data_IF_718626791505
#
_entry.id   IF_718626791505
#
_cell.length_a   1.000
_cell.length_b   1.000
_cell.length_c   1.000
_cell.angle_alpha   90.00
_cell.angle_beta   90.00
_cell.angle_gamma   90.00
#
_symmetry.space_group_name_H-M   'P 1'
#
loop_
_entity.id
_entity.type
_entity.pdbx_description
1 polymer ?
#
# COMPACT_ATOMS: atom_id res chain seq x y z
N UNK A 1 68.81 -55.47 -7.18
CA UNK A 1 69.20 -54.35 -6.46
C UNK A 1 68.86 -53.77 -7.19
N UNK A 2 68.36 -52.47 -6.09
CA UNK A 2 66.73 -52.03 -6.48
C UNK A 2 67.56 -50.26 -7.01
N UNK A 3 66.79 -49.76 -8.04
CA UNK A 3 66.76 -48.46 -7.87
C UNK A 3 65.37 -47.83 -8.34
N UNK A 4 64.28 -47.73 -7.77
CA UNK A 4 63.11 -47.19 -8.19
C UNK A 4 62.88 -45.59 -7.29
N UNK A 5 62.95 -44.49 -8.12
CA UNK A 5 62.31 -43.08 -7.36
C UNK A 5 62.46 -42.13 -8.96
N UNK A 6 61.07 -40.99 -9.48
CA UNK A 6 60.08 -40.83 -8.62
C UNK A 6 59.77 -39.79 -9.16
N UNK A 7 58.41 -40.26 -9.92
CA UNK A 7 57.79 -38.94 -10.65
C UNK A 7 57.02 -38.22 -9.45
N UNK A 8 57.45 -37.10 -8.86
CA UNK A 8 56.72 -35.98 -7.92
C UNK A 8 55.43 -35.84 -9.00
N UNK A 9 54.50 -36.13 -7.87
CA UNK A 9 52.71 -35.58 -8.14
C UNK A 9 53.00 -34.42 -7.58
N UNK A 10 52.50 -32.91 -8.05
CA UNK A 10 52.09 -32.06 -7.27
C UNK A 10 50.34 -32.31 -7.20
N UNK A 11 50.04 -32.01 -5.54
CA UNK A 11 48.59 -31.74 -5.65
C UNK A 11 48.08 -30.60 -5.81
N UNK A 12 47.18 -31.05 -6.88
CA UNK A 12 46.00 -30.02 -7.38
C UNK A 12 44.80 -29.78 -6.08
N UNK A 13 44.96 -28.49 -5.15
CA UNK A 13 44.33 -28.17 -4.11
C UNK A 13 42.99 -27.75 -4.86
N UNK A 14 41.96 -28.22 -4.70
CA UNK A 14 40.50 -27.20 -5.36
C UNK A 14 40.40 -26.29 -3.84
N UNK A 15 40.35 -25.57 -4.24
CA UNK A 15 39.79 -24.60 -3.02
C UNK A 15 38.41 -24.57 -4.03
N UNK A 16 37.45 -24.78 -2.83
CA UNK A 16 35.96 -24.14 -3.29
C UNK A 16 35.44 -23.39 -2.39
N UNK A 17 35.50 -22.31 -3.23
CA UNK A 17 34.77 -21.13 -2.31
C UNK A 17 33.85 -21.16 -1.92
N UNK A 18 33.28 -20.65 -1.06
CA UNK A 18 31.89 -20.42 -0.72
C UNK A 18 31.43 -19.72 -0.73
N UNK A 19 31.04 -18.93 -1.98
CA UNK A 19 30.14 -17.56 -2.32
C UNK A 19 29.00 -17.46 -0.91
N UNK A 20 29.25 -16.92 0.01
CA UNK A 20 28.31 -16.02 0.89
C UNK A 20 27.64 -15.82 0.37
N UNK A 21 26.58 -15.77 -0.54
CA UNK A 21 25.19 -14.50 -0.89
C UNK A 21 25.05 -13.76 -0.12
N UNK A 22 25.32 -12.84 0.65
CA UNK A 22 24.68 -12.03 1.70
C UNK A 22 23.17 -11.51 0.93
N UNK A 23 21.75 -11.60 1.56
CA UNK A 23 20.62 -11.53 1.29
C UNK A 23 20.66 -10.00 1.00
N UNK A 24 20.50 -9.54 -0.38
CA UNK A 24 20.53 -8.38 -0.66
C UNK A 24 19.47 -8.21 0.19
N UNK A 25 19.35 -6.83 0.90
CA UNK A 25 17.61 -6.84 1.15
C UNK A 25 17.10 -5.99 -0.31
N UNK A 26 16.18 -7.07 -0.50
CA UNK A 26 15.63 -6.51 -1.60
C UNK A 26 14.83 -4.92 -1.03
N UNK A 27 15.29 -3.67 -1.75
CA UNK A 27 13.89 -2.88 -1.19
C UNK A 27 12.75 -3.13 -2.14
N UNK A 28 12.36 -4.09 -2.62
CA UNK A 28 11.16 -4.60 -3.98
C UNK A 28 10.40 -5.01 -3.07
N UNK A 29 9.64 -5.07 -1.74
CA UNK A 29 8.33 -5.34 -0.85
C UNK A 29 8.00 -3.76 -0.60
N UNK A 30 7.36 -3.04 -1.45
CA UNK A 30 6.99 -1.98 -0.25
C UNK A 30 5.46 -2.32 0.04
N UNK A 31 4.97 -2.48 1.11
CA UNK A 31 3.81 -3.29 2.11
C UNK A 31 3.14 -1.98 2.50
N UNK A 32 1.76 -1.47 2.38
CA UNK A 32 0.99 -0.56 2.92
C UNK A 32 -0.26 -1.19 4.02
N UNK A 33 -0.55 -0.69 5.10
CA UNK A 33 -1.28 -0.44 5.90
C UNK A 33 -2.14 0.43 6.31
N UNK A 34 -3.58 0.43 6.96
CA UNK A 34 -4.31 1.08 7.27
C UNK A 34 -5.07 0.64 8.28
N UNK A 35 -4.98 1.98 9.44
CA UNK A 35 -5.84 2.08 11.01
C UNK A 35 -7.24 2.45 11.09
N UNK A 36 -7.56 2.20 11.18
CA UNK A 36 -9.21 2.45 11.26
C UNK A 36 -9.48 2.73 12.76
N UNK A 37 -9.81 3.65 13.04
CA UNK A 37 -10.31 4.36 14.89
C UNK A 37 -10.87 2.72 15.56
N UNK A 38 -12.00 2.39 14.98
CA UNK A 38 -12.80 1.66 15.54
C UNK A 38 -12.78 0.08 15.08
N UNK A 39 -11.84 -0.11 14.62
CA UNK A 39 -11.56 -1.91 13.92
C UNK A 39 -10.15 -2.56 14.07
N UNK A 40 -10.06 -3.15 14.77
CA UNK A 40 -8.81 -3.63 14.70
C UNK A 40 -9.11 -5.14 13.52
N UNK A 41 -8.22 -5.18 12.74
CA UNK A 41 -7.71 -5.47 11.34
C UNK A 41 -7.28 -6.79 11.55
N UNK A 42 -7.15 -7.29 10.46
CA UNK A 42 -6.44 -9.18 10.29
C UNK A 42 -5.72 -9.08 10.88
N UNK A 43 -4.59 -7.90 10.80
CA UNK A 43 -2.88 -8.49 10.86
C UNK A 43 -3.22 -9.14 12.49
N UNK A 44 -2.48 -10.04 12.97
CA UNK A 44 -2.58 -10.46 14.11
C UNK A 44 -1.10 -10.40 14.72
N UNK A 45 -0.25 -10.17 14.25
CA UNK A 45 1.46 -10.41 15.02
C UNK A 45 2.37 -9.82 14.29
N UNK A 46 2.98 -9.06 15.28
CA UNK A 46 4.38 -8.02 15.37
C UNK A 46 3.95 -6.52 15.52
N UNK A 47 4.58 -5.59 14.81
CA UNK A 47 4.57 -4.07 15.51
C UNK A 47 2.88 -3.35 14.49
N UNK A 48 2.13 -4.53 13.98
CA UNK A 48 1.11 -3.93 13.07
C UNK A 48 -0.10 -4.18 12.98
N UNK A 49 -0.17 -5.04 14.13
CA UNK A 49 -1.53 -6.03 14.97
C UNK A 49 -2.44 -5.08 15.12
N UNK A 50 -3.68 -5.38 14.42
CA UNK A 50 -4.97 -4.73 13.82
C UNK A 50 -4.98 -3.78 13.16
N UNK A 51 -4.00 -3.85 12.59
CA UNK A 51 -4.29 -2.94 11.01
C UNK A 51 -4.71 -4.40 9.76
N UNK A 52 -4.73 -3.46 8.84
CA UNK A 52 -5.55 -3.47 7.80
C UNK A 52 -4.41 -4.10 6.60
N UNK A 53 -4.16 -4.99 5.89
CA UNK A 53 -3.52 -4.75 5.05
C UNK A 53 -3.75 -4.10 3.49
N UNK A 54 -3.40 -3.42 3.19
CA UNK A 54 -3.61 -2.58 1.84
C UNK A 54 -2.85 -3.41 0.55
N UNK A 55 -3.95 -3.73 -0.78
CA UNK A 55 -3.34 -4.34 -2.10
C UNK A 55 -2.80 -3.16 -3.06
N UNK A 56 -3.62 -1.60 -2.76
CA UNK A 56 -4.09 -0.47 -3.78
C UNK A 56 -4.03 0.46 -2.69
N UNK A 57 -3.66 1.70 -3.31
CA UNK A 57 -3.33 3.08 -2.58
C UNK A 57 -3.10 4.03 -4.14
N UNK A 58 -4.52 4.93 -3.86
CA UNK A 58 -3.78 6.19 -4.76
C UNK A 58 -4.43 7.76 -4.14
N UNK A 59 -3.79 8.17 -4.85
CA UNK A 59 -4.32 10.20 -3.60
C UNK A 59 -3.47 10.60 -5.32
N UNK A 60 -4.46 11.76 -4.78
CA UNK A 60 -4.33 13.51 -5.91
C UNK A 60 -4.23 14.30 -5.43
N UNK A 61 -3.04 15.39 -5.31
CA UNK A 61 -3.52 16.64 -4.93
C UNK A 61 -2.92 17.49 -5.80
N UNK A 62 -3.77 18.60 -5.98
CA UNK A 62 -3.45 19.86 -7.25
C UNK A 62 -3.36 21.05 -6.56
N UNK A 63 -2.85 21.85 -7.45
CA UNK A 63 -3.03 23.54 -7.27
C UNK A 63 -3.99 23.94 -8.36
N UNK A 64 -4.54 24.52 -8.49
CA UNK A 64 -5.57 25.11 -9.26
C UNK A 64 -5.12 26.68 -9.40
N UNK A 65 -4.32 27.16 -10.38
CA UNK A 65 -3.67 27.99 -10.76
C UNK A 65 -4.80 28.67 -12.08
N UNK A 66 -5.20 29.75 -11.32
CA UNK A 66 -5.91 30.78 -12.82
C UNK A 66 -5.17 31.40 -13.39
N UNK A 67 -4.51 31.53 -13.84
CA UNK A 67 -3.89 32.17 -15.66
C UNK A 67 -4.82 33.10 -15.96
N UNK A 68 -4.63 34.31 -15.57
CA UNK A 68 -5.00 35.64 -16.03
C UNK A 68 -4.40 36.25 -17.03
N UNK A 69 -4.67 36.58 -18.79
CA UNK A 69 -3.38 37.19 -19.31
C UNK A 69 -2.83 38.34 -19.25
N UNK A 70 -2.97 39.21 -18.10
CA UNK A 70 -2.15 40.52 -17.60
C UNK A 70 -1.80 39.89 -16.35
N UNK A 71 -0.50 39.44 -16.70
CA UNK A 71 0.38 40.16 -15.43
C UNK A 71 0.74 39.74 -13.94
N UNK A 72 -0.33 39.26 -13.51
CA UNK A 72 -0.22 38.88 -12.15
C UNK A 72 -0.34 37.28 -11.74
N UNK A 73 0.61 37.12 -10.64
CA UNK A 73 0.57 35.60 -10.38
C UNK A 73 -1.22 35.37 -9.97
N UNK A 74 -1.35 34.14 -10.71
CA UNK A 74 -2.89 34.29 -9.98
C UNK A 74 -2.81 33.41 -8.79
N UNK A 75 -3.55 33.72 -7.98
CA UNK A 75 -3.64 32.94 -6.69
C UNK A 75 -3.84 31.50 -6.92
N UNK A 76 -3.54 30.37 -6.70
CA UNK A 76 -3.63 28.87 -6.48
C UNK A 76 -4.19 28.85 -5.45
N UNK A 77 -5.25 27.55 -5.63
CA UNK A 77 -5.69 26.98 -4.19
C UNK A 77 -5.54 25.29 -4.69
N UNK A 78 -5.36 24.73 -3.19
CA UNK A 78 -4.71 23.71 -2.98
C UNK A 78 -6.15 22.63 -2.53
N UNK A 79 -6.09 21.70 -4.08
CA UNK A 79 -7.73 20.62 -3.70
C UNK A 79 -6.72 19.45 -4.13
N UNK A 80 -7.80 18.22 -2.63
CA UNK A 80 -7.29 16.84 -2.66
C UNK A 80 -8.22 16.25 -3.81
N UNK A 81 -8.31 15.27 -4.34
CA UNK A 81 -9.03 14.39 -4.53
C UNK A 81 -9.28 13.30 -3.50
N UNK A 82 -10.52 12.92 -3.08
CA UNK A 82 -10.78 11.11 -2.08
C UNK A 82 -9.56 10.55 -2.19
N UNK A 83 -8.79 9.82 -1.07
CA UNK A 83 -8.09 8.85 -1.11
C UNK A 83 -9.18 7.68 -1.41
N UNK A 84 -8.69 6.63 -2.29
CA UNK A 84 -8.99 5.26 -2.59
C UNK A 84 -8.10 4.37 -1.98
N UNK A 85 -8.06 3.29 -1.63
CA UNK A 85 -7.74 2.25 -0.75
C UNK A 85 -8.27 0.86 -1.08
N UNK A 86 -7.31 0.28 -1.60
CA UNK A 86 -7.82 -1.49 -1.63
C UNK A 86 -7.44 -2.07 -0.60
N UNK A 87 -8.63 -3.06 -0.06
CA UNK A 87 -8.06 -4.22 0.85
C UNK A 87 -9.06 -5.54 0.50
N UNK A 88 -8.77 -6.53 0.86
CA UNK A 88 -9.55 -7.58 1.00
C UNK A 88 -10.50 -7.89 1.76
N UNK A 89 -12.06 -8.07 2.01
CA UNK A 89 -13.25 -8.38 2.90
C UNK A 89 -12.14 -8.66 3.72
N UNK A 90 -12.65 -8.23 4.77
CA UNK A 90 -12.07 -8.27 6.21
C UNK A 90 -12.86 -8.31 7.12
N UNK A 91 -12.83 -8.02 8.43
CA UNK A 91 -13.60 -7.97 10.03
C UNK A 91 -13.99 -6.73 9.83
N UNK A 92 -13.18 -5.87 9.45
CA UNK A 92 -13.53 -4.32 9.33
C UNK A 92 -14.49 -3.67 8.84
N UNK A 93 -14.74 -4.49 7.45
CA UNK A 93 -15.55 -4.51 6.14
C UNK A 93 -16.93 -4.26 6.66
N UNK A 94 -17.97 -5.20 7.70
CA UNK A 94 -19.01 -4.60 8.13
C UNK A 94 -19.48 -3.24 8.64
N UNK A 95 -17.85 -2.75 9.34
CA UNK A 95 -17.82 -1.34 9.94
C UNK A 95 -17.76 -0.47 8.81
N UNK A 96 -17.00 -0.73 8.19
CA UNK A 96 -16.51 0.55 6.83
C UNK A 96 -17.97 0.30 5.95
N UNK A 97 -19.04 -0.30 5.83
CA UNK A 97 -20.11 -0.63 5.22
C UNK A 97 -20.77 0.58 6.23
N UNK A 98 -21.18 0.28 7.55
CA UNK A 98 -22.12 1.10 8.08
C UNK A 98 -21.64 2.48 8.26
N UNK A 99 -20.14 2.78 8.44
CA UNK A 99 -19.47 4.11 7.84
C UNK A 99 -20.07 5.04 7.32
N UNK A 100 -20.54 4.12 5.79
CA UNK A 100 -20.83 4.71 4.43
C UNK A 100 -22.19 5.02 4.66
N UNK A 101 -22.91 4.32 5.24
CA UNK A 101 -24.44 3.97 4.97
C UNK A 101 -24.79 5.31 6.31
N UNK A 102 -24.06 5.14 7.54
CA UNK A 102 -24.36 6.38 8.26
C UNK A 102 -23.73 7.42 8.64
N UNK A 103 -22.93 7.79 7.38
CA UNK A 103 -22.40 9.25 6.76
C UNK A 103 -21.38 9.01 8.43
N UNK A 104 -21.32 8.07 9.01
CA UNK A 104 -20.21 8.41 10.11
C UNK A 104 -19.06 9.08 10.17
N UNK A 105 -18.65 9.69 10.72
CA UNK A 105 -17.19 10.86 10.96
C UNK A 105 -16.31 10.21 11.99
N UNK A 106 -15.29 9.85 11.22
CA UNK A 106 -14.02 9.45 11.52
C UNK A 106 -13.25 10.51 11.90
N UNK A 107 -12.46 10.57 13.41
CA UNK A 107 -11.91 11.90 13.70
C UNK A 107 -10.14 11.47 12.97
N UNK A 108 -9.47 9.70 12.83
CA UNK A 108 -8.15 9.70 12.36
C UNK A 108 -8.60 8.55 11.57
N UNK A 109 -8.07 8.97 10.46
CA UNK A 109 -7.50 7.12 9.54
C UNK A 109 -5.83 7.40 9.66
N UNK A 110 -5.60 6.53 9.55
CA UNK A 110 -3.90 6.49 9.05
C UNK A 110 -3.65 5.00 8.20
N UNK A 111 -2.46 5.67 6.88
CA UNK A 111 -2.15 4.99 6.15
C UNK A 111 -0.97 4.57 6.61
N UNK A 112 0.02 3.72 6.72
CA UNK A 112 1.44 3.17 6.94
C UNK A 112 2.27 2.67 6.13
N UNK A 113 3.09 3.25 5.23
CA UNK A 113 4.25 2.13 4.58
C UNK A 113 5.37 1.80 4.83
N UNK A 114 5.67 0.65 4.80
CA UNK A 114 6.25 -0.03 5.44
C UNK A 114 7.34 -1.05 4.52
N UNK A 115 8.52 -1.12 4.68
CA UNK A 115 9.47 -2.61 3.83
C UNK A 115 10.08 -3.23 4.73
N UNK A 116 10.21 -4.75 4.09
CA UNK A 116 10.63 -5.63 5.00
C UNK A 116 11.87 -5.53 5.15
N UNK A 117 12.61 -5.62 6.81
CA UNK A 117 14.13 -5.65 6.92
C UNK A 117 15.00 -7.19 6.52
N UNK A 118 16.06 -6.86 6.45
CA UNK A 118 16.68 -8.18 6.15
C UNK A 118 16.54 -9.42 7.54
N UNK A 119 15.99 -9.22 8.42
CA UNK A 119 15.27 -9.93 9.49
C UNK A 119 13.57 -10.60 9.30
N UNK A 120 13.46 -10.01 8.37
CA UNK A 120 12.12 -10.09 7.89
C UNK A 120 10.87 -9.40 8.94
N UNK A 121 11.08 -8.40 9.57
CA UNK A 121 10.27 -7.45 10.45
C UNK A 121 9.74 -6.09 9.32
N UNK A 122 8.24 -5.99 9.03
CA UNK A 122 7.98 -4.80 8.78
C UNK A 122 8.96 -3.50 9.77
N UNK A 123 9.57 -2.59 8.61
CA UNK A 123 9.85 -1.22 9.77
C UNK A 123 9.43 -0.29 8.31
N UNK A 124 8.77 0.83 9.10
CA UNK A 124 7.76 1.65 8.69
C UNK A 124 8.61 3.10 8.20
N UNK A 125 8.45 3.31 7.28
CA UNK A 125 8.98 4.42 6.61
C UNK A 125 8.72 6.16 6.12
N UNK A 126 7.02 5.63 5.85
CA UNK A 126 6.07 7.10 6.01
C UNK A 126 5.21 6.42 5.81
N UNK A 127 4.20 8.04 6.27
CA UNK A 127 2.59 7.67 7.22
C UNK A 127 2.34 9.04 6.76
N UNK A 128 0.78 8.88 6.27
CA UNK A 128 -0.36 9.44 5.86
C UNK A 128 -1.72 9.53 7.26
N UNK A 129 -1.28 10.37 7.56
CA UNK A 129 -2.48 10.49 8.57
C UNK A 129 -3.50 11.56 7.90
N UNK A 130 -5.02 11.27 8.04
CA UNK A 130 -5.81 11.71 7.61
C UNK A 130 -6.69 12.21 8.92
N UNK A 131 -7.54 13.32 9.38
CA UNK A 131 -8.06 14.01 10.12
C UNK A 131 -9.46 14.72 9.48
N UNK A 132 -10.29 14.51 10.17
CA UNK A 132 -11.79 14.90 9.64
C UNK A 132 -12.13 13.79 9.08
N UNK A 133 -12.31 12.71 8.61
CA UNK A 133 -12.43 11.48 7.82
C UNK A 133 -14.21 11.22 7.20
N UNK A 134 -14.36 11.20 6.32
CA UNK A 134 -16.01 10.13 6.08
C UNK A 134 -15.16 9.32 4.98
N UNK A 135 -15.72 7.83 5.22
CA UNK A 135 -15.85 6.90 4.05
C UNK A 135 -16.97 7.59 3.14
N UNK A 136 -16.82 7.92 1.78
CA UNK A 136 -17.52 8.02 1.11
C UNK A 136 -18.22 7.02 0.18
N UNK A 137 -17.54 6.48 -0.54
CA UNK A 137 -17.67 5.06 -1.44
C UNK A 137 -17.22 4.13 -0.77
N UNK A 138 -18.10 2.67 -0.85
CA UNK A 138 -17.20 1.23 -1.12
C UNK A 138 -17.60 0.82 -2.31
N UNK A 139 -16.73 0.00 -2.77
CA UNK A 139 -17.18 -0.69 -4.22
C UNK A 139 -16.26 -1.92 -3.75
N UNK A 140 -17.34 -3.20 -4.29
CA UNK A 140 -16.98 -4.74 -3.99
C UNK A 140 -16.41 -5.58 -5.46
N UNK A 141 -15.16 -6.14 -5.06
CA UNK A 141 -15.10 -7.03 -6.58
C UNK A 141 -14.72 -7.96 -6.40
N UNK A 142 -14.34 -8.92 -7.49
CA UNK A 142 -14.02 -10.12 -6.64
C UNK A 142 -12.56 -10.09 -8.02
N UNK A 143 -11.40 -10.73 -7.27
CA UNK A 143 -10.31 -11.51 -8.18
C UNK A 143 -9.95 -12.85 -8.47
N UNK A 144 -10.16 -13.32 -9.62
CA UNK A 144 -9.37 -14.49 -9.35
C UNK A 144 -8.26 -14.81 -10.37
N UNK A 145 -7.56 -16.19 -10.22
CA UNK A 145 -6.61 -16.85 -10.69
C UNK A 145 -6.42 -16.90 -11.99
N UNK A 146 -5.54 -16.75 -12.95
CA UNK A 146 -5.70 -17.32 -14.58
C UNK A 146 -7.06 -16.68 -15.45
N UNK A 147 -7.56 -15.94 -15.07
CA UNK A 147 -8.26 -14.97 -16.22
C UNK A 147 -7.67 -14.08 -16.75
N UNK A 148 -7.83 -13.60 -17.81
CA UNK A 148 -7.67 -12.49 -18.41
C UNK A 148 -8.63 -11.30 -17.72
N UNK A 149 -7.73 -10.08 -17.58
CA UNK A 149 -8.28 -9.37 -16.77
C UNK A 149 -9.97 -8.87 -16.84
N UNK A 150 -10.88 -9.28 -16.94
CA UNK A 150 -11.88 -8.33 -16.78
C UNK A 150 -12.73 -8.64 -15.85
N UNK A 151 -12.79 -7.67 -15.04
CA UNK A 151 -13.82 -7.73 -13.84
C UNK A 151 -15.41 -7.20 -14.21
N UNK A 152 -15.51 -7.04 -15.18
CA UNK A 152 -17.12 -6.52 -15.99
C UNK A 152 -18.21 -7.67 -16.25
N UNK A 153 -17.24 -8.89 -15.66
CA UNK A 153 -18.57 -10.30 -16.33
C UNK A 153 -19.45 -10.88 -15.49
N UNK A 154 -19.31 -10.27 -14.11
CA UNK A 154 -20.22 -10.20 -13.06
C UNK A 154 -21.95 -9.99 -13.27
N UNK A 155 -21.93 -8.91 -13.83
CA UNK A 155 -23.04 -8.03 -14.92
C UNK A 155 -24.33 -8.24 -15.70
N UNK A 156 -22.95 -8.55 -16.89
CA UNK A 156 -23.52 -9.24 -18.43
C UNK A 156 -23.82 -10.57 -18.69
N UNK A 157 -25.31 -10.53 -18.46
CA UNK A 157 -26.35 -12.03 -18.77
C UNK A 157 -25.75 -12.14 -20.20
N UNK A 158 -25.22 -11.38 -20.70
CA UNK A 158 -25.45 -11.55 -22.61
C UNK A 158 -23.92 -11.48 -22.82
N UNK A 159 -23.33 -11.38 -21.66
CA UNK A 159 -21.53 -11.53 -22.15
C UNK A 159 -21.29 -12.78 -22.65
N UNK A 160 -20.15 -13.51 -24.08
CA UNK A 160 -20.23 -14.25 -25.27
C UNK A 160 -19.22 -15.26 -24.33
N UNK A 161 -18.23 -14.30 -23.21
CA UNK A 161 -17.24 -15.18 -22.38
C UNK A 161 -17.53 -15.14 -20.96
N UNK A 162 -18.03 -16.07 -20.59
CA UNK A 162 -17.47 -16.41 -19.58
C UNK A 162 -17.03 -16.10 -18.52
N UNK A 163 -17.00 -15.55 -17.37
CA UNK A 163 -15.31 -15.44 -16.49
C UNK A 163 -15.27 -16.97 -16.03
N UNK A 164 -14.06 -17.91 -16.58
CA UNK A 164 -13.69 -19.71 -16.00
C UNK A 164 -12.98 -19.10 -15.58
N UNK A 165 -12.46 -18.16 -14.43
CA UNK A 165 -11.36 -17.88 -13.68
C UNK A 165 -12.14 -18.32 -11.88
N UNK A 166 -11.63 -19.30 -11.24
CA UNK A 166 -11.76 -19.17 -9.75
C UNK A 166 -11.22 -18.61 -9.01
N UNK A 167 -12.83 -17.41 -8.50
CA UNK A 167 -12.31 -16.20 -7.89
C UNK A 167 -11.60 -16.85 -6.70
N UNK A 168 -10.57 -16.01 -6.08
CA UNK A 168 -9.32 -15.98 -5.33
C UNK A 168 -9.66 -15.13 -3.75
N UNK A 169 -10.08 -14.10 -4.12
CA UNK A 169 -10.71 -13.02 -3.05
C UNK A 169 -11.91 -12.09 -3.39
N UNK A 170 -12.37 -11.48 -1.96
CA UNK A 170 -13.39 -10.40 -2.77
C UNK A 170 -12.44 -9.01 -2.27
N UNK A 171 -12.49 -8.46 -3.30
CA UNK A 171 -11.54 -6.58 -2.71
C UNK A 171 -12.51 -6.00 -2.73
N UNK A 172 -12.70 -4.44 -1.66
CA UNK A 172 -13.22 -3.53 -1.67
C UNK A 172 -12.37 -2.08 -1.38
N UNK A 173 -12.33 -1.75 -2.88
CA UNK A 173 -11.81 0.01 -2.67
C UNK A 173 -13.06 0.56 -2.10
N UNK A 174 -12.16 1.48 -1.03
CA UNK A 174 -12.55 2.24 0.19
C UNK A 174 -12.33 3.49 -0.14
N UNK A 175 -13.47 4.38 -0.33
CA UNK A 175 -13.02 5.88 -0.70
C UNK A 175 -12.62 7.00 0.27
N UNK A 176 -12.08 7.24 0.76
CA UNK A 176 -11.76 8.41 2.02
C UNK A 176 -11.77 9.96 1.64
N UNK A 177 -12.80 10.74 1.93
CA UNK A 177 -12.66 12.16 2.29
C UNK A 177 -12.59 12.87 3.52
N UNK A 178 -11.34 13.51 3.55
CA UNK A 178 -10.90 14.01 4.35
C UNK A 178 -10.50 15.68 4.22
N UNK A 179 -10.63 16.05 5.93
CA UNK A 179 -11.01 17.64 6.19
C UNK A 179 -8.98 18.19 6.08
N UNK A 180 -8.52 17.52 6.64
CA UNK A 180 -7.04 18.07 7.18
C UNK A 180 -6.11 16.12 6.87
N UNK A 181 -4.58 16.83 6.38
CA UNK A 181 -3.76 15.47 5.96
C UNK A 181 -2.63 16.18 6.29
N UNK A 182 -1.98 14.98 7.01
CA UNK A 182 -0.60 15.24 7.65
C UNK A 182 0.48 13.70 6.90
N UNK A 183 1.52 14.08 6.19
CA UNK A 183 2.59 13.61 5.48
C UNK A 183 4.02 13.50 6.12
N UNK A 184 4.21 12.52 6.85
CA UNK A 184 5.19 12.29 7.83
C UNK A 184 6.43 11.21 7.24
N UNK A 185 7.57 11.65 6.47
CA UNK A 185 8.86 10.34 6.58
C UNK A 185 9.26 10.28 7.86
N UNK A 186 8.91 9.15 8.28
CA UNK A 186 9.31 8.60 9.66
C UNK A 186 10.89 8.21 9.71
N UNK A 187 11.55 8.19 8.83
CA UNK A 187 13.08 8.26 8.53
C UNK A 187 14.08 9.37 9.10
N UNK A 188 13.39 10.18 8.73
CA UNK A 188 14.08 11.61 9.01
C UNK A 188 12.80 12.46 9.58
N UNK A 189 12.12 12.31 10.06
CA UNK A 189 10.98 12.64 11.11
C UNK A 189 10.41 14.39 10.29
N UNK A 190 10.50 14.39 9.09
CA UNK A 190 10.22 15.39 8.44
C UNK A 190 8.26 15.45 8.29
N UNK A 191 8.00 16.10 8.30
CA UNK A 191 6.46 16.52 8.13
C UNK A 191 5.66 17.58 7.42
N UNK A 192 5.00 17.43 6.84
CA UNK A 192 4.02 18.27 5.52
C UNK A 192 2.30 18.54 6.33
N UNK A 193 1.92 19.41 6.58
CA UNK A 193 0.40 19.09 6.92
C UNK A 193 -0.60 20.40 6.40
N UNK A 194 -1.40 19.90 5.94
CA UNK A 194 -2.58 21.17 4.77
C UNK A 194 -3.83 20.76 6.06
N UNK A 195 -4.47 21.83 5.85
CA UNK A 195 -5.89 22.10 6.68
C UNK A 195 -6.48 22.86 5.37
N UNK A 196 -7.29 21.75 4.62
CA UNK A 196 -8.49 22.25 3.19
C UNK A 196 -9.40 22.72 3.89
N UNK A 197 -10.00 22.89 4.79
CA UNK A 197 -11.07 23.69 5.60
C UNK A 197 -10.99 25.34 5.40
N UNK A 198 -9.66 25.18 6.28
CA UNK A 198 -8.44 26.59 6.82
C UNK A 198 -7.95 27.35 5.51
N UNK A 199 -7.62 26.16 4.39
CA UNK A 199 -6.59 26.59 3.09
C UNK A 199 -5.69 27.23 3.91
N UNK A 200 -5.03 26.15 4.74
CA UNK A 200 -3.36 26.61 5.45
C UNK A 200 -2.81 25.41 5.53
N UNK A 201 -1.31 25.63 5.81
CA UNK A 201 0.05 24.66 6.63
C UNK A 201 -0.50 24.39 8.03
#
# INVERSE_FOLDING_TARGET
>A
MALAASRKSLPVVLALSLVVVLPTASWAALNTYLKLPDCDGPVAAGGLTGLIRLEGFTSKFANVIASSPGGGAGAGKAQASPIQVLKDLDTCSPQVFLDVVTGRHLQTVTILFTHPTKAGKEQAFFKITLTDVFITAIENTTVAKAGTEDLRNIQDSTAAELNTGTPTAVQEIVTLSFGKITLTDLVTNTTGTFDFFQNKL
#
